data_IF_043357407553
#
_entry.id   IF_043357407553
#
_cell.length_a   1.000
_cell.length_b   1.000
_cell.length_c   1.000
_cell.angle_alpha   90.00
_cell.angle_beta   90.00
_cell.angle_gamma   90.00
#
_symmetry.space_group_name_H-M   'P 1'
#
loop_
_entity.id
_entity.type
_entity.pdbx_description
1 polymer ?
#
# COMPACT_ATOMS: atom_id res chain seq x y z
N UNK A 1 -5.42 -17.89 16.73
CA UNK A 1 -3.92 -17.51 16.66
C UNK A 1 -3.84 -16.80 15.54
N UNK A 2 -4.26 -17.76 14.04
CA UNK A 2 -3.85 -17.20 12.93
C UNK A 2 -4.83 -15.65 12.40
N UNK A 3 -5.78 -15.18 13.29
CA UNK A 3 -6.50 -14.24 12.48
C UNK A 3 -5.38 -12.67 12.31
N UNK A 4 -5.74 -11.87 11.39
CA UNK A 4 -5.12 -10.61 11.25
C UNK A 4 -5.59 -9.47 12.32
N UNK A 5 -6.60 -9.84 12.65
CA UNK A 5 -7.28 -9.04 13.96
C UNK A 5 -7.33 -8.94 15.68
N UNK A 6 -7.21 -8.46 16.29
CA UNK A 6 -7.61 -8.55 17.40
C UNK A 6 -8.44 -7.73 17.61
N UNK A 7 -9.44 -8.19 18.54
CA UNK A 7 -10.60 -6.97 19.29
C UNK A 7 -9.52 -6.44 20.52
N UNK A 8 -10.16 -5.00 20.64
CA UNK A 8 -9.81 -4.28 21.64
C UNK A 8 -10.98 -4.68 23.22
N UNK A 9 -10.83 -3.66 24.16
CA UNK A 9 -11.54 -3.66 25.56
C UNK A 9 -13.34 -3.22 24.89
N UNK A 10 -13.16 -2.47 23.66
CA UNK A 10 -14.57 -1.77 23.30
C UNK A 10 -14.97 -2.95 22.73
N UNK A 11 -14.84 -4.11 21.85
CA UNK A 11 -15.17 -4.37 20.58
C UNK A 11 -14.63 -3.81 19.62
N UNK A 12 -13.92 -3.51 19.14
CA UNK A 12 -13.35 -2.77 17.93
C UNK A 12 -11.97 -3.24 17.61
N UNK A 13 -12.35 -4.05 15.98
CA UNK A 13 -11.27 -4.81 15.48
C UNK A 13 -9.94 -3.82 14.97
N UNK A 14 -8.90 -4.15 15.32
CA UNK A 14 -7.55 -3.42 15.49
C UNK A 14 -6.85 -4.57 14.68
N UNK A 15 -5.82 -4.37 13.27
CA UNK A 15 -5.17 -4.91 13.05
C UNK A 15 -3.56 -5.14 13.37
N UNK A 16 -3.21 -6.65 13.57
CA UNK A 16 -2.06 -6.78 14.23
C UNK A 16 -0.77 -6.66 13.84
N UNK A 17 -0.55 -5.86 12.88
CA UNK A 17 1.17 -5.68 12.09
C UNK A 17 1.25 -4.41 12.54
N UNK A 18 0.85 -3.43 13.50
CA UNK A 18 1.31 -2.59 14.11
C UNK A 18 1.61 -1.04 13.41
N UNK A 19 1.36 -1.32 12.03
CA UNK A 19 0.91 -0.15 11.26
C UNK A 19 2.15 0.46 11.03
N UNK A 20 3.45 0.11 10.94
CA UNK A 20 4.86 0.81 10.66
C UNK A 20 4.86 1.38 9.08
N UNK A 21 5.08 2.91 9.51
CA UNK A 21 5.14 3.80 8.53
C UNK A 21 6.09 3.45 7.46
N UNK A 22 6.44 2.32 6.81
CA UNK A 22 7.36 1.47 5.61
C UNK A 22 6.44 0.34 4.74
N UNK A 23 6.55 0.23 3.65
CA UNK A 23 6.05 -0.54 3.10
C UNK A 23 7.38 -0.67 2.34
N UNK A 24 7.66 -2.15 1.84
CA UNK A 24 7.93 -2.89 1.17
C UNK A 24 7.51 -2.81 -0.25
N UNK A 25 6.24 -3.49 -0.34
CA UNK A 25 5.66 -3.49 -1.27
C UNK A 25 5.82 -2.56 -2.36
N UNK A 26 5.80 -1.08 -2.21
CA UNK A 26 6.05 -0.15 -3.01
C UNK A 26 6.90 -0.06 -3.73
N UNK A 27 8.47 -0.60 -3.43
CA UNK A 27 9.37 -0.34 -3.66
C UNK A 27 9.78 -1.22 -4.81
N UNK A 28 9.33 -2.35 -4.90
CA UNK A 28 9.92 -3.47 -5.72
C UNK A 28 8.58 -3.90 -6.74
N UNK A 29 7.46 -4.26 -6.55
CA UNK A 29 6.25 -4.86 -6.96
C UNK A 29 4.83 -3.78 -6.85
N UNK A 30 5.09 -2.93 -8.24
CA UNK A 30 4.18 -2.31 -9.16
C UNK A 30 3.48 -2.92 -9.37
N UNK A 31 2.38 -2.45 -9.97
CA UNK A 31 1.21 -2.80 -10.42
C UNK A 31 0.82 -2.14 -11.90
N UNK A 32 0.93 -2.72 -12.71
CA UNK A 32 0.26 -1.83 -14.28
C UNK A 32 -1.05 -2.52 -14.41
N UNK A 33 -2.31 -2.11 -14.70
CA UNK A 33 -3.33 -2.56 -15.15
C UNK A 33 -3.45 -2.70 -16.58
N UNK A 34 -4.73 -3.26 -16.55
CA UNK A 34 -4.49 -3.94 -18.39
C UNK A 34 -4.61 -2.75 -19.45
N UNK A 35 -4.93 -1.52 -19.00
CA UNK A 35 -4.80 -0.43 -19.86
C UNK A 35 -3.86 0.55 -19.12
N UNK A 36 -2.68 0.04 -18.80
CA UNK A 36 -1.46 1.13 -18.73
C UNK A 36 -1.63 2.01 -17.35
N UNK A 37 -2.12 2.34 -16.83
CA UNK A 37 -2.47 2.97 -15.60
C UNK A 37 -1.30 2.16 -14.43
N UNK A 38 -0.69 2.68 -14.00
CA UNK A 38 0.84 2.29 -12.97
C UNK A 38 -0.08 2.72 -11.31
N UNK A 39 -0.32 1.88 -10.55
CA UNK A 39 -0.98 1.53 -9.25
C UNK A 39 0.48 1.58 -8.25
N UNK A 40 -0.23 1.51 -6.87
CA UNK A 40 1.18 1.33 -5.89
C UNK A 40 1.52 0.03 -5.31
N UNK A 41 0.45 -0.79 -5.74
CA UNK A 41 0.44 -2.15 -4.46
C UNK A 41 -0.92 -2.89 -5.61
N UNK A 42 -0.64 -4.10 -5.23
CA UNK A 42 -1.89 -5.09 -5.62
C UNK A 42 -2.88 -4.96 -4.59
N UNK A 43 -3.31 -4.13 -3.78
CA UNK A 43 -3.70 -4.21 -2.68
C UNK A 43 -5.29 -2.80 -3.05
N UNK A 44 -4.76 -2.10 -3.83
CA UNK A 44 -5.34 -0.95 -4.50
C UNK A 44 -6.46 -2.01 -5.53
N UNK A 45 -7.14 -2.62 -5.41
CA UNK A 45 -8.05 -3.26 -6.03
C UNK A 45 -8.59 -3.06 -6.76
N UNK A 46 -9.45 -1.88 -7.01
CA UNK A 46 -9.99 -0.99 -7.76
C UNK A 46 -9.07 0.45 -8.45
N UNK A 47 -7.91 -0.08 -8.46
CA UNK A 47 -6.88 0.64 -9.06
C UNK A 47 -7.11 2.42 -8.98
N UNK A 48 -7.38 2.84 -7.74
CA UNK A 48 -7.81 3.98 -7.72
C UNK A 48 -6.66 5.21 -7.10
N UNK A 49 -5.75 4.72 -6.76
CA UNK A 49 -4.38 5.75 -6.47
C UNK A 49 -3.40 5.97 -7.97
N UNK A 50 -4.01 6.04 -8.81
CA UNK A 50 -3.29 6.45 -9.86
C UNK A 50 -1.72 7.04 -10.00
N UNK A 51 -0.69 6.55 -9.94
CA UNK A 51 0.79 7.37 -10.09
C UNK A 51 0.85 7.73 -11.17
N UNK A 52 1.00 7.18 -12.25
CA UNK A 52 0.44 7.37 -14.06
C UNK A 52 0.25 6.66 -15.10
N UNK A 53 0.45 6.81 -16.42
CA UNK A 53 0.03 5.76 -17.66
C UNK A 53 0.81 5.95 -18.26
N UNK A 54 1.20 4.44 -18.63
CA UNK A 54 2.10 3.91 -19.88
C UNK A 54 2.25 4.17 -21.04
N UNK A 55 0.53 4.53 -21.34
CA UNK A 55 0.25 5.16 -22.72
C UNK A 55 0.80 6.67 -22.94
N UNK A 56 1.25 7.09 -21.72
CA UNK A 56 1.55 8.00 -22.32
C UNK A 56 3.25 8.78 -22.07
N UNK A 57 3.73 8.02 -21.03
CA UNK A 57 5.06 8.26 -20.45
C UNK A 57 5.28 7.28 -19.93
N UNK A 58 6.96 7.43 -20.10
CA UNK A 58 7.66 5.75 -19.83
C UNK A 58 7.52 5.13 -18.30
N UNK A 59 7.95 4.36 -17.69
CA UNK A 59 7.73 3.61 -16.42
C UNK A 59 8.66 4.78 -15.91
N UNK A 60 10.07 5.11 -16.03
CA UNK A 60 11.05 5.62 -15.93
C UNK A 60 10.53 6.85 -14.88
N UNK A 61 9.67 8.03 -16.10
CA UNK A 61 9.23 9.29 -16.07
C UNK A 61 8.15 9.31 -14.98
N UNK A 62 6.94 8.26 -14.78
CA UNK A 62 6.33 7.91 -13.64
C UNK A 62 6.83 7.57 -12.22
N UNK A 63 7.76 6.63 -12.10
CA UNK A 63 9.00 6.13 -10.74
C UNK A 63 9.00 7.56 -10.16
N UNK A 64 9.75 9.01 -10.85
CA UNK A 64 10.12 10.33 -10.27
C UNK A 64 9.14 11.07 -10.80
N UNK A 65 7.76 11.10 -11.00
CA UNK A 65 6.98 11.58 -11.17
C UNK A 65 6.40 12.63 -9.89
N UNK A 66 5.49 13.70 -9.49
CA UNK A 66 5.19 14.12 -8.62
C UNK A 66 4.37 13.42 -7.95
N UNK A 67 3.06 12.75 -8.37
CA UNK A 67 2.51 11.75 -7.68
C UNK A 67 2.66 10.17 -7.00
N UNK A 68 3.93 9.74 -7.61
CA UNK A 68 4.86 8.80 -7.49
C UNK A 68 5.36 9.24 -6.14
N UNK A 69 5.94 10.49 -6.24
CA UNK A 69 6.86 11.18 -4.86
C UNK A 69 5.78 11.47 -3.62
N UNK A 70 4.73 11.66 -4.68
CA UNK A 70 3.62 12.38 -2.92
C UNK A 70 3.23 10.83 -2.43
N UNK A 71 2.72 9.92 -2.92
CA UNK A 71 2.46 8.88 -2.38
C UNK A 71 3.35 8.06 -1.69
N UNK A 72 4.56 7.99 -1.75
CA UNK A 72 5.67 7.80 -1.11
C UNK A 72 5.87 8.35 0.39
N UNK A 73 6.19 9.90 0.47
CA UNK A 73 5.44 10.62 1.24
C UNK A 73 4.66 10.16 1.95
N UNK A 74 3.46 10.73 1.62
CA UNK A 74 2.59 10.33 2.31
C UNK A 74 2.29 8.74 3.11
N UNK A 75 3.06 7.88 2.68
CA UNK A 75 3.00 6.30 2.80
C UNK A 75 4.31 6.29 4.44
N UNK A 76 4.92 7.00 4.11
CA UNK A 76 5.99 7.35 5.25
C UNK A 76 5.56 8.05 6.19
N UNK A 77 4.75 9.21 5.98
CA UNK A 77 4.01 10.08 6.90
C UNK A 77 3.19 9.13 8.01
N UNK A 78 1.89 8.35 7.12
CA UNK A 78 0.68 7.90 7.76
C UNK A 78 0.56 6.72 6.58
N UNK A 79 0.83 5.26 7.25
CA UNK A 79 -0.02 4.71 6.12
C UNK A 79 -1.36 4.19 7.27
N UNK A 80 -1.78 4.84 8.22
CA UNK A 80 -3.37 4.42 8.56
C UNK A 80 -4.35 5.51 7.58
N UNK A 81 -3.24 6.33 7.39
CA UNK A 81 -4.37 7.40 6.54
C UNK A 81 -4.25 7.12 4.99
N UNK A 82 -3.95 5.63 4.68
CA UNK A 82 -4.33 5.12 2.73
C UNK A 82 -5.23 3.98 3.12
N UNK A 83 -6.27 4.62 2.91
CA UNK A 83 -7.02 3.42 2.21
C UNK A 83 -6.68 2.28 2.11
N UNK A 84 -6.46 1.93 1.31
CA UNK A 84 -5.30 0.28 0.90
C UNK A 84 -4.49 0.06 1.83
N UNK A 85 -3.81 1.05 2.42
CA UNK A 85 -2.72 1.22 3.61
C UNK A 85 -3.09 0.60 4.92
N UNK A 86 -4.24 0.82 5.38
CA UNK A 86 -4.60 0.98 6.78
C UNK A 86 -5.46 -0.38 7.66
N UNK A 87 -5.06 -1.59 6.08
CA UNK A 87 -5.85 -2.97 6.48
C UNK A 87 -4.69 -3.87 5.68
N UNK A 88 -3.87 -3.28 5.33
CA UNK A 88 -2.67 -4.35 4.94
C UNK A 88 -2.09 -4.98 5.03
N UNK A 89 -1.91 -6.60 4.93
CA UNK A 89 -1.11 -7.51 5.64
C UNK A 89 0.40 -7.45 5.45
N UNK A 90 0.83 -6.95 4.94
CA UNK A 90 2.83 -5.90 5.25
C UNK A 90 2.95 -5.75 6.25
N UNK A 91 4.03 -6.54 6.55
CA UNK A 91 4.28 -6.36 8.70
C UNK A 91 3.70 -7.09 9.95
N UNK A 92 2.73 -8.23 9.08
CA UNK A 92 2.45 -9.19 10.02
C UNK A 92 3.45 -10.56 9.96
N UNK A 93 3.42 -11.05 10.96
CA UNK A 93 4.43 -11.84 11.27
C UNK A 93 3.36 -13.17 10.77
N UNK A 94 4.23 -14.22 10.02
CA UNK A 94 3.53 -15.18 9.87
C UNK A 94 4.16 -16.32 10.75
N UNK A 95 5.21 -15.72 10.96
CA UNK A 95 5.80 -17.30 12.21
C UNK A 95 6.32 -16.64 13.79
N UNK A 96 5.06 -17.12 14.39
CA UNK A 96 5.08 -17.45 15.79
C UNK A 96 5.62 -18.54 16.31
N UNK A 97 6.68 -18.78 17.08
CA UNK A 97 6.58 -19.92 17.58
C UNK A 97 5.46 -20.21 18.36
#
# INVERSE_FOLDING_TARGET
>A
KYSRYKKDRKGKMQVKSGLQNHCWKLWHANVITWDGIVVPCCFDKDAMHHLGNLQMQSFKDVWHNANYQQFRKELMTSRKNIDICANCSEGLSVWED
#
